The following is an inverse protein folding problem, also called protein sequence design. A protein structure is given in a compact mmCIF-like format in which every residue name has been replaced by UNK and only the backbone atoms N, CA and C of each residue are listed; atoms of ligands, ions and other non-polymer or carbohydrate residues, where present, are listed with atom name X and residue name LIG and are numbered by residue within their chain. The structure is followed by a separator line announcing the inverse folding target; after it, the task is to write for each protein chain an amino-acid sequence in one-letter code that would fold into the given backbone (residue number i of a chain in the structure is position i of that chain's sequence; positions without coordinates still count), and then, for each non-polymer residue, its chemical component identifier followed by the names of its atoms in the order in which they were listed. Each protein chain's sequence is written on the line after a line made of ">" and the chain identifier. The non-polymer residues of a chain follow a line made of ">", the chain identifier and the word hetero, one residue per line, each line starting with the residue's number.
data_IF_483819210759
#
_entry.id   IF_483819210759
#
_cell.length_a   1.000
_cell.length_b   1.000
_cell.length_c   1.000
_cell.angle_alpha   90.00
_cell.angle_beta   90.00
_cell.angle_gamma   90.00
#
_symmetry.space_group_name_H-M   'P 1'
#
loop_
_entity.id
_entity.type
_entity.pdbx_description
1 polymer ?
#
# COMPACT_ATOMS: atom_id res chain seq x y z
N UNK A 1 15.46 -6.14 23.27
CA UNK A 1 13.84 -6.23 22.47
C UNK A 1 13.15 -5.08 22.23
N UNK A 2 13.52 -3.74 23.09
CA UNK A 2 13.15 -2.67 22.92
C UNK A 2 13.81 -1.90 21.92
N UNK A 3 14.99 -1.66 21.29
CA UNK A 3 15.95 -1.18 20.34
C UNK A 3 15.72 -1.66 18.53
N UNK A 4 14.82 -2.84 18.78
CA UNK A 4 14.44 -3.66 17.43
C UNK A 4 13.15 -3.37 17.77
N UNK A 5 12.17 -3.31 17.95
CA UNK A 5 10.87 -2.83 18.21
C UNK A 5 11.06 -1.28 17.94
N UNK A 6 12.12 -0.53 18.13
CA UNK A 6 12.00 1.30 17.73
C UNK A 6 12.33 1.11 16.10
N UNK A 7 13.31 0.10 16.01
CA UNK A 7 13.46 0.62 14.52
C UNK A 7 12.69 -0.24 13.44
N UNK A 8 11.76 -1.25 14.29
CA UNK A 8 10.96 -2.14 12.86
C UNK A 8 9.76 -0.93 12.94
N UNK A 9 9.59 0.02 13.81
CA UNK A 9 8.22 1.35 13.82
C UNK A 9 9.12 2.51 12.85
N UNK A 10 10.40 2.37 13.05
CA UNK A 10 10.82 3.74 11.84
C UNK A 10 10.83 3.26 10.56
N UNK A 11 10.97 2.08 10.24
CA UNK A 11 10.51 1.74 8.89
C UNK A 11 9.34 1.14 8.28
N UNK A 12 8.65 0.81 9.49
CA UNK A 12 7.53 0.72 9.48
C UNK A 12 6.62 2.28 8.50
N UNK A 13 6.77 3.19 9.52
CA UNK A 13 6.87 4.80 9.41
C UNK A 13 7.37 5.56 8.08
N UNK A 14 8.63 5.25 7.88
CA UNK A 14 9.41 5.22 6.38
C UNK A 14 8.45 4.61 5.11
N UNK A 15 7.95 3.54 5.14
CA UNK A 15 7.56 3.02 4.72
C UNK A 15 6.12 4.05 3.82
N UNK A 16 5.12 3.80 5.03
CA UNK A 16 3.82 4.57 5.13
C UNK A 16 3.48 5.84 4.70
N UNK A 17 4.47 6.52 5.50
CA UNK A 17 4.95 7.85 5.35
C UNK A 17 4.77 8.66 4.10
N UNK A 18 5.55 8.72 3.24
CA UNK A 18 6.06 9.09 1.97
C UNK A 18 4.78 8.50 1.04
N UNK A 19 4.32 7.03 1.18
CA UNK A 19 3.26 6.65 0.44
C UNK A 19 1.95 7.39 0.37
N UNK A 20 1.75 7.90 1.57
CA UNK A 20 0.65 8.61 2.08
C UNK A 20 0.72 10.05 1.66
N UNK A 21 1.54 10.56 1.61
CA UNK A 21 1.82 11.97 1.33
C UNK A 21 2.10 12.13 -0.19
N UNK A 22 2.56 10.74 -1.20
CA UNK A 22 2.49 11.25 -2.68
C UNK A 22 1.03 11.12 -3.17
N UNK A 23 0.55 10.06 -2.55
CA UNK A 23 -0.97 9.66 -2.33
C UNK A 23 -2.10 10.83 -2.45
N UNK A 24 -1.87 11.40 -1.64
CA UNK A 24 -2.68 12.35 -0.93
C UNK A 24 -2.21 13.19 -2.36
N UNK A 25 -1.00 13.99 -2.95
CA UNK A 25 -0.76 14.92 -3.53
C UNK A 25 -1.03 14.85 -4.85
N UNK A 26 -1.46 13.62 -5.35
CA UNK A 26 -1.86 12.86 -6.68
C UNK A 26 -3.72 12.88 -6.56
N UNK A 27 -3.98 12.03 -6.10
CA UNK A 27 -5.68 11.99 -5.50
C UNK A 27 -6.63 13.04 -4.50
N UNK A 28 -5.51 13.79 -4.08
CA UNK A 28 -6.51 14.35 -2.90
C UNK A 28 -7.56 13.79 -2.49
N UNK A 29 -8.69 14.21 -2.61
CA UNK A 29 -9.58 14.02 -1.33
C UNK A 29 -10.84 12.58 -2.36
N UNK A 30 -10.17 12.58 -3.25
CA UNK A 30 -11.51 11.78 -4.14
C UNK A 30 -10.42 10.21 -4.06
N UNK A 31 -10.35 9.76 -3.81
CA UNK A 31 -9.49 8.29 -3.07
C UNK A 31 -10.64 7.25 -2.74
N UNK A 32 -10.88 6.27 -3.44
CA UNK A 32 -11.73 5.33 -2.42
C UNK A 32 -11.05 4.65 -1.43
N UNK A 33 -11.91 3.79 -0.53
CA UNK A 33 -11.04 2.98 0.60
C UNK A 33 -10.06 1.93 0.01
N UNK A 34 -10.08 1.44 -1.00
CA UNK A 34 -9.03 0.84 -1.72
C UNK A 34 -8.68 1.43 -3.11
N UNK A 35 -7.63 2.06 -2.98
CA UNK A 35 -6.79 2.80 -4.23
C UNK A 35 -6.84 2.35 -5.70
N UNK A 36 -6.75 1.06 -5.35
CA UNK A 36 -6.72 -0.16 -7.07
C UNK A 36 -8.40 -0.20 -7.47
N UNK A 37 -9.32 0.28 -6.96
CA UNK A 37 -10.54 0.66 -7.32
C UNK A 37 -10.36 2.38 -7.96
N UNK A 38 -10.23 2.76 -7.33
CA UNK A 38 -9.72 4.29 -7.80
C UNK A 38 -9.25 5.04 -8.85
N UNK A 39 -7.82 3.71 -9.15
CA UNK A 39 -7.69 3.46 -11.33
C UNK A 39 -8.21 3.34 -11.80
N UNK A 40 -8.16 3.44 -12.72
CA UNK A 40 -8.90 3.53 -14.17
C UNK A 40 -8.01 3.08 -15.14
N UNK A 41 -7.14 3.37 -15.33
CA UNK A 41 -5.84 3.15 -16.21
C UNK A 41 -4.36 3.33 -16.01
N UNK A 42 -3.69 2.58 -16.47
CA UNK A 42 -3.48 1.52 -17.36
C UNK A 42 -4.10 0.34 -17.08
N UNK A 43 -5.00 -0.41 -17.17
CA UNK A 43 -5.61 -2.01 -17.17
C UNK A 43 -4.54 -3.10 -16.07
N UNK A 44 -3.59 -3.18 -17.10
CA UNK A 44 -2.88 -4.12 -16.87
C UNK A 44 -2.25 -3.88 -15.74
N UNK A 45 -1.81 -3.02 -15.03
CA UNK A 45 -1.23 -2.59 -14.00
C UNK A 45 -1.79 -2.59 -12.59
N UNK A 46 -3.22 -2.50 -12.70
CA UNK A 46 -4.29 -2.90 -11.53
C UNK A 46 -4.10 -4.05 -11.64
N UNK A 47 -4.35 -4.84 -12.90
CA UNK A 47 -4.45 -6.29 -12.61
C UNK A 47 -3.33 -6.93 -11.86
N UNK A 48 -2.03 -6.37 -12.17
CA UNK A 48 -1.05 -6.99 -11.84
C UNK A 48 -0.57 -6.80 -10.46
N UNK A 49 -1.45 -4.96 -9.39
CA UNK A 49 -1.07 -5.16 -8.44
C UNK A 49 -2.46 -5.47 -7.81
N UNK A 50 -3.38 -6.50 -7.69
CA UNK A 50 -4.25 -6.93 -7.56
C UNK A 50 -3.63 -8.74 -7.42
N UNK A 51 -3.45 -9.26 -8.48
CA UNK A 51 -2.43 -10.32 -8.30
C UNK A 51 -1.51 -10.64 -7.32
N UNK A 52 -0.92 -9.46 -7.57
CA UNK A 52 -0.13 -9.38 -6.05
C UNK A 52 -0.72 -9.36 -4.22
N UNK A 53 -1.87 -9.04 -3.99
CA UNK A 53 -2.46 -9.09 -3.66
C UNK A 53 -2.47 -10.42 -2.93
N UNK A 54 -3.37 -10.43 -3.70
CA UNK A 54 -3.96 -12.12 -3.74
C UNK A 54 -2.85 -13.33 -3.50
N UNK A 55 -1.69 -13.55 -4.21
CA UNK A 55 -0.84 -14.14 -3.55
C UNK A 55 -0.53 -14.05 -2.35
N UNK A 56 -0.14 -12.63 -1.71
CA UNK A 56 0.37 -12.56 -0.48
C UNK A 56 -0.71 -12.39 0.54
N UNK A 57 -1.93 -12.58 -0.07
CA UNK A 57 -3.38 -12.62 1.11
C UNK A 57 -3.02 -14.16 1.41
N UNK A 58 -3.20 -15.37 0.03
CA UNK A 58 -3.25 -16.46 0.26
C UNK A 58 -2.05 -16.86 0.99
N UNK A 59 -0.57 -16.35 0.74
CA UNK A 59 0.71 -17.04 1.36
C UNK A 59 0.57 -16.76 2.80
N UNK A 60 -0.32 -15.19 3.27
CA UNK A 60 -0.94 -15.17 4.02
C UNK A 60 -1.94 -15.92 5.47
N UNK A 61 -2.86 -16.77 4.65
CA UNK A 61 -3.84 -17.69 5.50
C UNK A 61 -3.28 -18.94 5.69
N UNK A 62 -2.26 -18.77 6.47
CA UNK A 62 -2.00 -20.24 7.24
C UNK A 62 -1.75 -19.85 8.51
#
# INVERSE_FOLDING_TARGET
>A
MWRGVVVAYIVVALCYFPVALIGYWMFGNDVNADILISLEKPKWLIAMANMFVVIHVIGSYQ
#
